data_IF_158644532794
#
_entry.id   IF_158644532794
#
_cell.length_a   1.000
_cell.length_b   1.000
_cell.length_c   1.000
_cell.angle_alpha   90.00
_cell.angle_beta   90.00
_cell.angle_gamma   90.00
#
_symmetry.space_group_name_H-M   'P 1'
#
loop_
_entity.id
_entity.type
_entity.pdbx_description
1 polymer ?
#
# COMPACT_ATOMS: atom_id res chain seq x y z
N UNK A 1 -11.07 22.32 9.56
CA UNK A 1 -11.74 21.93 9.03
C UNK A 1 -11.54 20.86 7.75
N UNK A 2 -9.94 20.98 7.57
CA UNK A 2 -9.37 19.48 6.23
C UNK A 2 -10.27 18.19 6.42
N UNK A 3 -10.55 17.83 7.61
CA UNK A 3 -10.44 16.47 8.00
C UNK A 3 -12.05 15.40 7.83
N UNK A 4 -13.09 16.76 7.85
CA UNK A 4 -14.12 15.93 7.93
C UNK A 4 -14.99 16.24 6.27
N UNK A 5 -13.90 16.74 5.60
CA UNK A 5 -14.55 16.84 3.49
C UNK A 5 -13.82 15.07 3.60
N UNK A 6 -12.96 14.91 4.24
CA UNK A 6 -11.88 13.90 3.87
C UNK A 6 -13.23 12.44 4.07
N UNK A 7 -13.89 12.39 5.46
CA UNK A 7 -14.82 11.65 6.31
C UNK A 7 -16.03 11.47 5.60
N UNK A 8 -16.72 13.17 4.67
CA UNK A 8 -17.61 13.14 4.34
C UNK A 8 -17.46 12.45 2.20
N UNK A 9 -16.29 12.03 2.13
CA UNK A 9 -16.18 11.66 0.89
C UNK A 9 -16.18 10.26 1.47
N UNK A 10 -15.77 9.66 2.51
CA UNK A 10 -15.59 7.83 2.66
C UNK A 10 -17.40 7.56 2.76
N UNK A 11 -17.77 8.11 3.02
CA UNK A 11 -19.86 8.33 3.29
C UNK A 11 -20.71 8.55 1.67
N UNK A 12 -19.95 9.47 0.91
CA UNK A 12 -20.72 9.47 -0.72
C UNK A 12 -20.17 8.80 -1.66
N UNK A 13 -18.93 8.38 -1.15
CA UNK A 13 -18.28 7.14 -2.39
C UNK A 13 -18.05 5.73 -1.74
N UNK A 14 -18.94 4.88 -3.22
CA UNK A 14 -18.20 3.40 -2.58
C UNK A 14 -16.84 3.33 -2.52
N UNK A 15 -15.94 3.84 -2.77
CA UNK A 15 -14.48 3.48 -3.20
C UNK A 15 -13.86 3.76 -1.64
N UNK A 16 -13.46 2.53 -1.22
CA UNK A 16 -12.66 2.17 0.13
C UNK A 16 -11.20 2.27 -0.65
N UNK A 17 -10.12 2.17 0.28
CA UNK A 17 -8.91 2.01 0.32
C UNK A 17 -8.40 0.66 0.34
N UNK A 18 -9.32 -0.23 0.14
CA UNK A 18 -8.85 -1.61 0.48
C UNK A 18 -7.95 -2.05 -0.59
N UNK A 19 -7.73 -1.46 -2.26
CA UNK A 19 -7.08 -1.71 -2.84
C UNK A 19 -5.66 -1.69 -2.08
N UNK A 20 -5.24 -0.62 -1.94
CA UNK A 20 -4.18 0.37 -1.33
C UNK A 20 -3.65 -0.38 -0.47
N UNK A 21 -4.44 -0.86 0.75
CA UNK A 21 -4.28 -1.60 1.87
C UNK A 21 -3.60 -2.84 1.56
N UNK A 22 -4.43 -3.48 0.34
CA UNK A 22 -3.68 -4.94 0.01
C UNK A 22 -2.46 -4.73 -0.70
N UNK A 23 -2.21 -3.76 -1.78
CA UNK A 23 -1.05 -3.62 -2.17
C UNK A 23 0.04 -3.48 -0.35
N UNK A 24 0.00 -2.55 0.31
CA UNK A 24 0.76 -1.85 1.50
C UNK A 24 1.04 -3.33 2.29
N UNK A 25 -0.32 -4.39 2.63
CA UNK A 25 0.04 -5.63 2.96
C UNK A 25 0.89 -6.40 2.10
N UNK A 26 1.07 -6.62 1.10
CA UNK A 26 1.84 -7.32 -0.29
C UNK A 26 3.14 -6.97 0.31
N UNK A 27 3.13 -5.24 0.20
CA UNK A 27 4.80 -4.68 0.06
C UNK A 27 5.19 -5.33 1.25
N UNK A 28 4.98 -5.30 2.85
CA UNK A 28 5.10 -5.35 4.16
C UNK A 28 5.73 -7.00 3.74
N UNK A 29 4.87 -7.76 3.29
CA UNK A 29 5.30 -9.18 3.28
C UNK A 29 6.87 -9.54 2.63
N UNK A 30 6.73 -8.91 1.47
CA UNK A 30 8.26 -8.90 0.29
C UNK A 30 8.82 -8.62 1.42
N UNK A 31 8.75 -7.45 2.36
CA UNK A 31 10.33 -7.02 3.30
C UNK A 31 10.45 -8.00 4.76
N UNK A 32 8.92 -8.27 5.01
CA UNK A 32 9.53 -9.69 6.06
C UNK A 32 10.11 -10.94 5.71
N UNK A 33 9.59 -11.37 4.89
CA UNK A 33 10.49 -12.72 3.74
C UNK A 33 11.60 -12.35 3.23
N UNK A 34 12.01 -11.32 3.12
CA UNK A 34 13.35 -10.79 2.88
C UNK A 34 14.23 -10.83 4.12
N UNK A 35 14.02 -10.74 5.56
CA UNK A 35 14.24 -10.18 6.63
C UNK A 35 14.80 -8.25 6.79
N UNK A 36 13.96 -7.86 5.56
CA UNK A 36 14.54 -6.14 5.10
C UNK A 36 15.52 -6.60 4.27
N UNK A 37 15.47 -5.07 3.38
CA UNK A 37 16.22 -4.89 1.73
C UNK A 37 17.16 -3.58 2.54
N UNK A 38 18.61 -3.57 2.43
CA UNK A 38 19.22 -3.13 2.60
C UNK A 38 19.65 -2.08 0.86
N UNK A 39 18.83 -2.59 -0.13
CA UNK A 39 19.15 -1.89 -1.13
C UNK A 39 17.66 -1.56 -1.94
N UNK A 40 17.24 -0.23 -1.87
CA UNK A 40 15.61 0.41 -2.31
C UNK A 40 15.78 -0.27 -3.96
N UNK A 41 16.59 -0.26 -4.83
CA UNK A 41 16.43 -0.86 -6.00
C UNK A 41 16.04 -2.13 -5.90
N UNK A 42 16.56 -2.90 -4.96
CA UNK A 42 15.95 -4.55 -5.53
C UNK A 42 14.59 -4.65 -4.50
N UNK A 43 14.60 -3.64 -3.46
CA UNK A 43 12.68 -3.56 -2.71
C UNK A 43 11.81 -3.79 -4.30
N UNK A 44 12.42 -2.43 -4.99
CA UNK A 44 11.30 -1.80 -5.99
C UNK A 44 11.38 -3.05 -7.34
N UNK A 45 12.27 -3.87 -7.55
CA UNK A 45 11.81 -4.78 -8.41
C UNK A 45 11.35 -5.87 -7.70
N UNK A 46 11.33 -6.48 -6.55
CA UNK A 46 10.49 -7.32 -5.78
C UNK A 46 8.79 -6.62 -5.68
N UNK A 47 9.05 -5.49 -5.45
CA UNK A 47 7.44 -5.28 -5.60
C UNK A 47 6.97 -5.10 -6.96
N UNK A 48 7.87 -4.71 -8.05
CA UNK A 48 7.30 -4.46 -9.66
C UNK A 48 6.73 -6.33 -9.59
N UNK A 49 7.87 -6.99 -9.34
CA UNK A 49 7.14 -8.62 -9.44
C UNK A 49 6.12 -9.03 -9.33
N UNK A 50 5.77 -8.65 -7.13
CA UNK A 50 4.86 -9.47 -6.89
C UNK A 50 3.79 -8.30 -6.60
N UNK A 51 3.12 -7.07 -7.38
CA UNK A 51 2.26 -6.86 -7.58
C UNK A 51 1.86 -5.92 -8.47
N UNK A 52 2.60 -5.94 -9.90
CA UNK A 52 2.41 -5.89 -11.01
C UNK A 52 2.13 -6.59 -12.00
#
# INVERSE_FOLDING_TARGET
>A
EDWQESIACMWRFVRNNGITEGFHRKMKLIQRRAYGFRNFENYRLRVIAQCG
#
